data_IF_845671926157
#
_entry.id   IF_845671926157
#
_cell.length_a   1.000
_cell.length_b   1.000
_cell.length_c   1.000
_cell.angle_alpha   90.00
_cell.angle_beta   90.00
_cell.angle_gamma   90.00
#
_symmetry.space_group_name_H-M   'P 1'
#
loop_
_entity.id
_entity.type
_entity.pdbx_description
1 polymer ?
#
# COMPACT_ATOMS: atom_id res chain seq x y z
N UNK A 1 2.15 0.55 50.34
CA UNK A 1 3.37 0.43 49.56
C UNK A 1 3.47 -0.81 49.40
N UNK A 2 2.97 -1.32 48.05
CA UNK A 2 3.15 -0.75 46.41
C UNK A 2 2.62 -1.94 46.01
N UNK A 3 1.09 -1.53 45.40
CA UNK A 3 0.06 -2.47 44.29
C UNK A 3 -0.15 -1.22 42.84
N UNK A 4 0.61 -1.57 42.74
CA UNK A 4 0.85 -1.14 40.81
C UNK A 4 0.47 -2.57 39.87
N UNK A 5 -0.76 -2.68 39.60
CA UNK A 5 -1.02 -3.74 39.21
C UNK A 5 -0.75 -3.81 37.65
N UNK A 6 -0.55 -4.78 36.93
CA UNK A 6 0.02 -5.75 35.60
C UNK A 6 -1.02 -4.86 34.95
N UNK A 7 -1.38 -3.52 33.90
CA UNK A 7 -2.12 -3.65 33.34
C UNK A 7 -1.47 -4.63 32.23
N UNK A 8 -2.34 -5.98 32.04
CA UNK A 8 -2.46 -6.82 30.58
C UNK A 8 -2.64 -5.86 29.51
N UNK A 9 -1.50 -6.16 28.64
CA UNK A 9 -1.86 -5.71 27.38
C UNK A 9 -3.28 -5.87 27.21
N UNK A 10 -4.27 -5.49 26.29
CA UNK A 10 -5.60 -5.75 25.72
C UNK A 10 -5.41 -7.17 24.53
N UNK A 11 -6.29 -7.89 24.91
CA UNK A 11 -6.46 -8.80 24.15
C UNK A 11 -6.37 -8.76 22.31
N UNK A 12 -5.72 -9.42 21.53
CA UNK A 12 -5.55 -9.16 20.38
C UNK A 12 -7.04 -9.26 19.75
N UNK A 13 -8.18 -9.91 20.28
CA UNK A 13 -9.83 -9.42 20.15
C UNK A 13 -10.34 -8.69 20.10
N UNK A 14 -10.19 -7.71 21.07
CA UNK A 14 -10.65 -6.65 21.63
C UNK A 14 -11.40 -5.17 21.33
N UNK A 15 -9.96 -5.32 20.32
CA UNK A 15 -10.22 -4.12 19.22
C UNK A 15 -9.93 -3.79 18.29
N UNK A 16 -10.67 -5.21 17.37
CA UNK A 16 -10.08 -5.57 16.15
C UNK A 16 -11.63 -5.45 15.43
N UNK A 17 -12.13 -4.94 14.61
CA UNK A 17 -12.91 -4.97 13.27
C UNK A 17 -13.20 -6.14 12.81
N UNK A 18 -14.55 -6.46 12.69
CA UNK A 18 -14.80 -7.85 12.04
C UNK A 18 -14.22 -7.86 10.88
N UNK A 19 -13.82 -6.56 9.96
CA UNK A 19 -13.50 -6.29 8.78
C UNK A 19 -11.67 -7.13 8.82
N UNK A 20 -11.30 -5.64 9.81
CA UNK A 20 -10.00 -6.16 10.04
C UNK A 20 -9.61 -7.96 10.26
N UNK A 21 -10.20 -8.29 11.06
CA UNK A 21 -9.98 -9.91 11.48
C UNK A 21 -10.26 -11.12 10.43
N UNK A 22 -11.12 -10.64 9.59
CA UNK A 22 -11.15 -11.66 8.27
C UNK A 22 -10.80 -10.94 6.78
N UNK A 23 -9.78 -9.71 6.51
CA UNK A 23 -9.44 -9.13 5.93
C UNK A 23 -9.23 -10.05 5.05
N UNK A 24 -7.97 -11.06 5.27
CA UNK A 24 -7.67 -12.52 3.99
C UNK A 24 -9.01 -12.82 3.39
N UNK A 25 -9.83 -13.32 4.21
CA UNK A 25 -11.05 -14.11 3.89
C UNK A 25 -11.98 -12.86 2.76
N UNK A 26 -11.89 -11.82 2.89
CA UNK A 26 -12.37 -10.98 2.18
C UNK A 26 -11.70 -10.27 0.85
N UNK A 27 -10.64 -10.37 0.94
CA UNK A 27 -9.55 -10.44 -0.19
C UNK A 27 -9.55 -11.66 -0.94
N UNK A 28 -9.48 -12.62 -0.41
CA UNK A 28 -9.85 -14.08 -1.16
C UNK A 28 -10.92 -14.26 -1.97
N UNK A 29 -12.21 -13.84 -0.84
CA UNK A 29 -13.63 -13.18 -1.84
C UNK A 29 -14.03 -12.79 -2.56
N UNK A 30 -12.67 -11.57 -2.44
CA UNK A 30 -12.48 -10.26 -3.78
C UNK A 30 -12.02 -11.23 -4.92
N UNK A 31 -11.04 -11.47 -4.45
CA UNK A 31 -10.65 -12.19 -5.68
C UNK A 31 -11.34 -13.21 -6.75
N UNK A 32 -11.42 -14.38 -5.79
CA UNK A 32 -12.59 -15.25 -6.29
C UNK A 32 -13.41 -14.66 -6.78
N UNK A 33 -14.69 -13.64 -6.54
CA UNK A 33 -15.92 -12.73 -6.81
C UNK A 33 -15.40 -12.22 -7.98
N UNK A 34 -14.29 -11.75 -7.95
CA UNK A 34 -13.86 -10.73 -9.13
C UNK A 34 -13.56 -11.73 -10.83
N UNK A 35 -12.53 -12.84 -10.39
CA UNK A 35 -12.47 -13.17 -11.51
C UNK A 35 -13.91 -14.16 -11.84
N UNK A 36 -14.56 -14.95 -11.22
CA UNK A 36 -15.95 -15.07 -11.46
C UNK A 36 -17.09 -13.91 -12.62
N UNK A 37 -16.37 -12.75 -11.88
CA UNK A 37 -17.63 -11.52 -12.62
C UNK A 37 -16.76 -11.45 -14.07
N UNK A 38 -15.64 -11.23 -13.73
CA UNK A 38 -14.73 -10.91 -15.51
C UNK A 38 -15.54 -12.60 -16.13
N UNK A 39 -15.42 -13.58 -15.91
CA UNK A 39 -15.83 -15.09 -17.08
C UNK A 39 -17.25 -14.92 -17.36
N UNK A 40 -18.03 -14.64 -16.27
CA UNK A 40 -19.19 -15.14 -16.42
C UNK A 40 -20.38 -13.95 -16.71
N UNK A 41 -19.81 -12.36 -16.87
CA UNK A 41 -20.48 -11.19 -17.14
C UNK A 41 -19.39 -10.08 -17.60
N UNK A 42 -18.63 -10.87 -18.93
CA UNK A 42 -17.73 -10.02 -19.29
C UNK A 42 -17.88 -8.35 -19.37
N UNK A 43 -19.31 -8.21 -19.87
CA UNK A 43 -19.98 -7.35 -20.34
C UNK A 43 -19.99 -6.04 -19.21
N UNK A 44 -20.12 -6.35 -17.73
CA UNK A 44 -19.66 -5.72 -17.06
C UNK A 44 -18.11 -4.97 -16.92
N UNK A 45 -17.37 -5.72 -17.14
CA UNK A 45 -16.37 -4.81 -17.13
C UNK A 45 -15.88 -4.23 -18.53
N UNK A 46 -16.34 -4.43 -19.06
CA UNK A 46 -16.77 -3.74 -20.89
C UNK A 46 -16.92 -2.10 -20.65
N UNK A 47 -18.26 -2.22 -20.18
CA UNK A 47 -18.98 -1.39 -19.94
C UNK A 47 -18.14 -0.15 -18.72
N UNK A 48 -17.66 -0.85 -17.60
CA UNK A 48 -17.04 0.24 -17.24
C UNK A 48 -15.86 0.86 -17.55
N UNK A 49 -14.84 -0.01 -18.65
CA UNK A 49 -13.71 0.80 -19.47
C UNK A 49 -14.49 1.55 -20.05
N UNK A 50 -15.37 1.33 -20.51
CA UNK A 50 -15.72 3.20 -21.60
C UNK A 50 -15.67 4.36 -21.06
N UNK A 51 -16.05 4.14 -19.76
CA UNK A 51 -16.35 5.01 -18.40
C UNK A 51 -14.76 5.74 -18.42
N UNK A 52 -13.95 5.79 -19.37
CA UNK A 52 -12.48 6.67 -19.40
C UNK A 52 -12.35 7.97 -19.75
N UNK A 53 -11.82 8.22 -19.31
CA UNK A 53 -11.24 9.98 -19.77
C UNK A 53 -9.94 10.20 -19.42
N UNK A 54 -9.17 10.51 -20.48
CA UNK A 54 -7.73 10.38 -20.61
C UNK A 54 -6.95 9.33 -20.11
N UNK A 55 -7.36 7.83 -20.47
CA UNK A 55 -6.86 6.56 -19.81
C UNK A 55 -7.35 6.59 -18.28
N UNK A 56 -7.65 7.95 -18.31
CA UNK A 56 -7.97 6.79 -16.32
C UNK A 56 -9.76 6.85 -16.58
N UNK A 57 -9.92 5.26 -15.80
CA UNK A 57 -11.11 4.99 -15.62
C UNK A 57 -12.06 5.64 -14.04
N UNK A 58 -12.91 6.24 -14.66
CA UNK A 58 -13.39 7.03 -13.79
C UNK A 58 -13.74 6.35 -12.31
N UNK A 59 -15.00 5.30 -12.74
CA UNK A 59 -14.76 4.32 -11.98
C UNK A 59 -13.77 3.77 -10.82
N UNK A 60 -12.90 3.52 -11.61
CA UNK A 60 -11.73 3.40 -10.40
C UNK A 60 -11.18 4.35 -9.89
N UNK A 61 -11.35 5.54 -10.24
CA UNK A 61 -11.09 6.93 -9.78
C UNK A 61 -11.58 6.96 -8.31
N UNK A 62 -12.48 7.18 -8.60
CA UNK A 62 -13.91 7.62 -7.84
C UNK A 62 -13.46 6.39 -6.04
N UNK A 63 -13.21 5.16 -6.67
CA UNK A 63 -12.80 4.63 -5.66
C UNK A 63 -11.80 4.69 -5.14
N UNK A 64 -10.86 4.75 -5.69
CA UNK A 64 -9.32 4.96 -5.28
C UNK A 64 -10.09 6.82 -4.37
N UNK A 65 -10.34 7.67 -4.20
CA UNK A 65 -10.98 8.72 -3.81
C UNK A 65 -11.85 8.33 -2.62
N UNK A 66 -12.80 7.54 -2.75
CA UNK A 66 -13.43 6.86 -1.41
C UNK A 66 -12.57 6.20 -0.95
N UNK A 67 -11.63 5.86 -0.82
CA UNK A 67 -10.15 5.43 0.21
C UNK A 67 -9.68 6.26 1.00
N UNK A 68 -8.97 7.06 -0.08
CA UNK A 68 -7.85 7.70 0.20
C UNK A 68 -8.45 8.84 1.13
N UNK A 69 -9.62 9.60 0.68
CA UNK A 69 -10.46 10.57 1.35
C UNK A 69 -10.79 10.50 3.02
N UNK A 70 -11.17 9.47 3.25
CA UNK A 70 -10.70 8.94 5.13
C UNK A 70 -10.13 8.99 5.78
N UNK A 71 -9.01 8.66 5.11
CA UNK A 71 -7.75 8.40 5.33
C UNK A 71 -7.19 9.58 5.61
N UNK A 72 -7.03 10.24 4.88
CA UNK A 72 -6.40 11.59 5.18
C UNK A 72 -7.29 12.31 5.70
N UNK A 73 -8.51 12.65 5.50
CA UNK A 73 -9.47 13.08 7.17
C UNK A 73 -9.19 12.57 8.67
N UNK A 74 -8.85 11.54 8.58
CA UNK A 74 -8.21 11.45 10.05
C UNK A 74 -6.91 11.42 10.20
N UNK A 75 -6.16 11.82 9.56
CA UNK A 75 -4.82 12.85 10.21
C UNK A 75 -4.89 13.73 10.72
N UNK A 76 -4.14 14.06 11.83
CA UNK A 76 -4.12 14.97 12.30
C UNK A 76 -2.28 15.69 12.23
N UNK A 77 -2.67 16.54 11.53
CA UNK A 77 -1.67 17.48 11.25
C UNK A 77 -0.77 17.82 12.64
N UNK A 78 -1.78 17.72 13.26
CA UNK A 78 -0.90 18.64 14.80
C UNK A 78 -0.50 17.67 15.87
N UNK A 79 -0.79 16.58 15.66
CA UNK A 79 0.43 15.32 15.79
C UNK A 79 0.89 15.11 15.26
N UNK A 80 1.30 15.50 14.20
CA UNK A 80 2.94 15.20 13.34
C UNK A 80 3.91 15.80 14.25
N UNK A 81 3.30 16.91 15.48
CA UNK A 81 4.52 17.63 15.95
C UNK A 81 4.79 16.65 17.32
N UNK A 82 4.40 15.77 17.15
CA UNK A 82 4.44 14.47 18.34
C UNK A 82 5.90 13.55 17.60
N UNK A 83 6.35 13.63 16.31
CA UNK A 83 7.32 12.88 15.73
C UNK A 83 8.73 12.94 16.70
N UNK A 84 8.84 14.61 17.01
CA UNK A 84 10.24 14.33 18.10
C UNK A 84 10.51 13.59 19.21
N UNK A 85 9.44 12.73 19.59
CA UNK A 85 9.30 11.31 20.66
C UNK A 85 10.43 10.80 19.93
N UNK A 86 10.17 10.30 18.66
CA UNK A 86 10.97 8.69 18.22
C UNK A 86 11.41 9.09 17.16
N UNK A 87 12.27 9.86 16.97
CA UNK A 87 13.01 10.43 15.41
C UNK A 87 13.60 8.91 14.73
N UNK A 88 14.04 7.95 15.76
CA UNK A 88 14.96 7.27 15.02
C UNK A 88 14.25 6.12 14.00
N UNK A 89 12.93 5.75 14.95
CA UNK A 89 12.13 5.06 13.79
C UNK A 89 11.31 5.43 12.63
N UNK A 90 11.30 7.25 12.69
CA UNK A 90 10.71 7.85 11.62
C UNK A 90 11.78 8.22 10.78
N UNK A 91 13.29 7.94 10.99
CA UNK A 91 14.59 8.11 10.27
C UNK A 91 14.48 6.71 9.20
N UNK A 92 14.29 5.78 10.00
CA UNK A 92 14.37 3.94 8.94
C UNK A 92 13.24 4.54 8.39
N UNK A 93 12.26 4.20 8.90
CA UNK A 93 11.20 4.22 7.74
C UNK A 93 11.16 5.02 6.68
N UNK A 94 11.32 6.27 6.66
CA UNK A 94 11.88 6.94 5.71
C UNK A 94 12.71 6.47 4.55
N UNK A 95 13.94 6.65 5.25
CA UNK A 95 15.09 6.22 4.25
C UNK A 95 14.67 4.34 4.02
N UNK A 96 14.43 3.54 4.20
CA UNK A 96 13.91 2.17 4.00
C UNK A 96 13.08 2.54 2.87
N UNK A 97 11.88 3.61 2.75
CA UNK A 97 11.18 3.62 1.76
C UNK A 97 11.19 4.50 0.79
N UNK A 98 12.11 5.57 0.83
CA UNK A 98 12.32 6.80 -0.43
C UNK A 98 14.01 6.31 -0.81
N UNK A 99 14.53 5.48 0.21
CA UNK A 99 16.14 5.24 -0.64
C UNK A 99 16.57 3.98 -0.95
N UNK A 100 15.99 3.34 -0.08
CA UNK A 100 15.94 1.97 -0.20
C UNK A 100 15.04 0.95 -1.28
N UNK A 101 13.97 0.76 -0.84
CA UNK A 101 12.83 0.39 -1.43
C UNK A 101 12.81 0.73 -3.07
N UNK A 102 12.68 1.59 -3.77
CA UNK A 102 12.19 1.94 -4.93
C UNK A 102 13.48 0.82 -5.45
N UNK A 103 15.08 1.88 -5.17
CA UNK A 103 16.13 1.35 -6.28
C UNK A 103 16.72 -0.04 -5.71
N UNK A 104 15.81 -0.29 -4.76
CA UNK A 104 16.11 -2.65 -4.63
C UNK A 104 14.99 -2.84 -5.59
N UNK A 105 14.01 -2.80 -5.28
CA UNK A 105 13.04 -2.97 -5.95
C UNK A 105 13.20 -3.12 -7.62
N UNK A 106 13.87 -2.15 -8.04
CA UNK A 106 14.25 -1.73 -9.44
C UNK A 106 15.51 -2.37 -10.00
N UNK A 107 16.30 -2.91 -8.99
CA UNK A 107 17.38 -4.06 -9.34
C UNK A 107 16.77 -5.43 -8.85
N UNK A 108 15.96 -5.87 -8.05
CA UNK A 108 15.68 -6.89 -7.66
C UNK A 108 14.65 -7.42 -9.09
N UNK A 109 13.93 -6.84 -9.56
CA UNK A 109 12.78 -6.99 -10.65
C UNK A 109 13.64 -6.52 -11.72
N UNK A 110 14.57 -6.05 -12.11
CA UNK A 110 15.37 -5.80 -13.39
C UNK A 110 16.39 -7.20 -13.47
N UNK A 111 16.83 -7.77 -12.48
CA UNK A 111 18.01 -8.98 -11.97
C UNK A 111 17.25 -9.95 -12.74
N UNK A 112 15.43 -10.19 -12.30
CA UNK A 112 14.65 -11.28 -12.61
C UNK A 112 14.43 -11.29 -13.96
N UNK A 113 13.63 -10.12 -14.32
CA UNK A 113 12.86 -9.99 -15.10
C UNK A 113 13.57 -9.76 -16.84
N UNK A 114 14.79 -8.97 -16.38
CA UNK A 114 15.61 -8.49 -17.90
C UNK A 114 17.12 -10.04 -17.74
N UNK A 115 17.37 -10.13 -16.43
CA UNK A 115 18.24 -11.28 -16.81
C UNK A 115 18.33 -12.83 -17.00
N UNK A 116 17.62 -12.96 -15.46
CA UNK A 116 17.28 -14.48 -15.08
C UNK A 116 15.94 -15.20 -15.64
N UNK A 117 14.93 -14.66 -15.96
CA UNK A 117 13.69 -14.89 -17.06
C UNK A 117 13.89 -14.56 -18.13
N UNK A 118 14.93 -14.06 -18.79
CA UNK A 118 15.18 -14.03 -20.25
C UNK A 118 14.82 -15.11 -21.34
N UNK A 119 14.81 -16.34 -20.63
CA UNK A 119 14.44 -16.83 -21.69
C UNK A 119 12.92 -17.40 -21.60
N UNK A 120 12.52 -17.14 -20.62
CA UNK A 120 11.06 -17.52 -20.15
C UNK A 120 10.03 -16.72 -20.78
N UNK A 121 10.39 -15.25 -20.78
CA UNK A 121 9.64 -13.74 -21.45
C UNK A 121 10.05 -13.26 -21.97
N UNK A 122 9.01 -12.51 -23.31
CA UNK A 122 9.40 -11.99 -24.10
C UNK A 122 10.10 -10.39 -23.82
N UNK A 123 11.02 -9.60 -24.29
CA UNK A 123 11.68 -8.68 -23.79
C UNK A 123 10.72 -7.35 -23.38
N UNK A 124 10.00 -7.16 -23.87
CA UNK A 124 9.17 -6.18 -24.25
C UNK A 124 8.27 -6.29 -22.95
N UNK A 125 7.94 -7.38 -22.71
CA UNK A 125 7.07 -8.12 -21.67
C UNK A 125 7.75 -8.02 -20.38
N UNK A 126 8.66 -8.34 -19.81
CA UNK A 126 9.62 -8.30 -19.14
C UNK A 126 9.93 -6.78 -18.90
N UNK A 127 10.09 -5.80 -19.54
CA UNK A 127 9.97 -4.21 -19.51
C UNK A 127 8.78 -3.80 -18.93
N UNK A 128 7.53 -4.20 -19.46
CA UNK A 128 6.32 -4.03 -18.67
C UNK A 128 6.28 -4.59 -17.43
N UNK A 129 6.33 -5.77 -17.05
CA UNK A 129 6.71 -6.32 -15.29
C UNK A 129 7.37 -5.80 -14.54
N UNK A 130 8.56 -4.88 -15.08
CA UNK A 130 9.48 -4.16 -14.51
C UNK A 130 9.06 -3.17 -14.13
N UNK A 131 8.36 -2.64 -14.97
CA UNK A 131 7.74 -0.94 -14.88
C UNK A 131 6.38 -0.83 -13.91
N UNK A 132 5.57 -2.28 -13.76
CA UNK A 132 4.83 -2.36 -12.56
C UNK A 132 5.58 -2.70 -11.49
N UNK A 133 6.74 -3.24 -11.36
CA UNK A 133 7.28 -3.52 -10.23
C UNK A 133 8.45 -2.38 -9.40
N UNK A 134 8.60 -1.65 -10.22
CA UNK A 134 8.29 0.17 -10.03
C UNK A 134 7.88 1.08 -9.40
N UNK A 135 6.73 0.83 -10.23
CA UNK A 135 5.30 1.24 -9.70
C UNK A 135 5.20 1.02 -8.11
N UNK A 136 4.83 0.01 -7.43
CA UNK A 136 4.67 -0.73 -6.97
C UNK A 136 5.70 -0.53 -5.27
N UNK A 137 6.94 -0.57 -5.81
CA UNK A 137 8.37 -0.50 -4.92
C UNK A 137 8.66 1.15 -4.77
N UNK A 138 7.86 2.12 -5.11
CA UNK A 138 7.77 3.49 -5.07
C UNK A 138 7.03 3.86 -4.55
N UNK A 139 5.95 3.56 -4.53
CA UNK A 139 4.18 3.61 -3.63
C UNK A 139 4.34 2.74 -1.90
N UNK A 140 4.65 3.70 -1.08
CA UNK A 140 4.62 2.91 -0.06
C UNK A 140 3.58 3.29 1.04
N UNK A 141 2.82 1.70 1.69
CA UNK A 141 1.85 1.51 2.12
C UNK A 141 1.42 2.03 2.96
N UNK A 142 -0.20 2.68 2.83
CA UNK A 142 -0.75 3.84 3.57
C UNK A 142 -2.21 3.01 4.59
N UNK A 143 -3.15 2.39 3.70
CA UNK A 143 -4.00 2.19 5.01
C UNK A 143 -4.11 0.69 5.07
N UNK A 144 -3.09 -0.20 4.92
CA UNK A 144 -3.39 -1.74 5.62
C UNK A 144 -2.13 -1.79 6.55
N UNK A 145 -1.17 -0.81 6.57
CA UNK A 145 -0.24 -0.36 7.69
C UNK A 145 -1.54 -0.11 8.76
N UNK A 146 -2.10 0.00 9.52
CA UNK A 146 -2.94 -0.36 10.66
C UNK A 146 -3.46 -1.69 11.20
N UNK A 147 -3.72 -2.05 10.17
CA UNK A 147 -3.95 -3.95 10.48
C UNK A 147 -2.95 -4.91 10.75
N UNK A 148 -1.65 -4.07 10.10
CA UNK A 148 -0.21 -4.86 10.51
C UNK A 148 0.22 -4.21 11.88
N UNK A 149 0.14 -2.94 12.23
CA UNK A 149 0.66 -2.31 13.40
C UNK A 149 -0.48 -2.86 14.09
N UNK A 150 -1.48 -3.11 14.48
CA UNK A 150 -2.21 -3.80 15.19
C UNK A 150 -1.79 -4.79 15.29
N UNK A 151 -2.04 -6.03 14.39
CA UNK A 151 -1.17 -7.78 14.61
C UNK A 151 0.14 -7.51 15.13
N UNK A 152 0.90 -6.42 15.45
CA UNK A 152 1.98 -6.74 15.73
C UNK A 152 2.25 -5.95 16.89
N UNK A 153 0.95 -5.48 17.79
CA UNK A 153 0.83 -4.46 19.06
C UNK A 153 1.57 -3.60 19.10
N UNK A 154 2.05 -2.50 17.51
CA UNK A 154 1.98 -1.13 17.15
C UNK A 154 1.75 -0.21 18.43
N UNK A 155 2.06 0.66 17.95
CA UNK A 155 1.96 2.06 19.13
C UNK A 155 1.13 2.60 17.36
N UNK A 156 -0.26 2.57 17.08
CA UNK A 156 -1.39 3.37 16.26
C UNK A 156 -1.12 4.79 16.03
N UNK A 157 -0.87 5.80 17.14
CA UNK A 157 -0.95 6.73 16.75
C UNK A 157 0.73 7.64 16.03
N UNK A 158 1.76 6.84 16.75
CA UNK A 158 3.13 6.60 15.80
C UNK A 158 3.15 6.25 14.56
N UNK A 159 2.27 5.04 14.32
CA UNK A 159 2.15 4.21 12.84
C UNK A 159 1.22 5.67 12.30
N UNK A 160 0.71 6.53 12.30
CA UNK A 160 -0.36 7.01 11.76
C UNK A 160 0.68 8.59 11.46
N UNK A 161 1.55 8.42 12.09
CA UNK A 161 2.49 9.55 12.21
C UNK A 161 3.45 8.99 10.86
N UNK A 162 3.99 7.78 10.75
CA UNK A 162 4.70 7.43 9.92
C UNK A 162 3.86 7.16 8.74
N UNK A 163 2.48 7.23 8.57
CA UNK A 163 2.19 6.94 7.83
C UNK A 163 1.68 8.63 6.95
N UNK A 164 1.48 9.38 7.60
CA UNK A 164 1.30 10.71 7.24
C UNK A 164 2.56 11.34 6.91
N UNK A 165 3.83 11.02 7.04
CA UNK A 165 5.18 12.07 6.69
C UNK A 165 5.21 10.71 5.26
N UNK A 166 5.17 9.25 5.29
CA UNK A 166 5.51 9.05 4.06
C UNK A 166 4.37 9.61 3.07
N UNK A 167 3.12 9.97 3.41
CA UNK A 167 2.13 10.03 2.41
C UNK A 167 2.72 11.88 1.78
N UNK A 168 3.18 12.82 2.69
CA UNK A 168 3.58 13.84 2.31
C UNK A 168 4.56 14.07 1.54
N UNK A 169 5.73 12.83 1.52
CA UNK A 169 6.92 12.74 0.62
C UNK A 169 6.26 12.20 -0.53
N UNK A 170 5.45 11.01 -0.43
CA UNK A 170 5.27 10.74 -1.76
C UNK A 170 4.37 11.87 -3.02
N UNK A 171 3.99 13.05 -2.29
CA UNK A 171 3.34 13.97 -3.21
C UNK A 171 4.41 14.44 -4.25
N UNK A 172 5.90 14.72 -3.60
CA UNK A 172 6.81 14.71 -4.29
C UNK A 172 7.91 14.05 -4.63
N UNK A 173 8.21 13.18 -4.15
CA UNK A 173 9.14 11.91 -4.44
C UNK A 173 8.79 10.89 -5.23
N UNK A 174 7.35 10.68 -5.67
CA UNK A 174 6.63 9.54 -6.07
C UNK A 174 6.75 9.49 -7.73
N UNK A 175 6.27 10.66 -8.47
CA UNK A 175 6.66 11.07 -9.64
C UNK A 175 8.26 10.63 -10.10
N UNK A 176 8.97 11.96 -9.28
CA UNK A 176 10.52 11.64 -9.77
C UNK A 176 11.16 10.52 -9.86
N UNK A 177 10.76 9.62 -8.62
CA UNK A 177 11.46 8.81 -8.59
C UNK A 177 11.10 7.71 -9.47
N UNK A 178 9.87 7.54 -10.23
CA UNK A 178 9.26 6.44 -10.86
C UNK A 178 9.89 6.97 -12.55
N UNK A 179 10.08 8.10 -12.86
CA UNK A 179 10.12 8.81 -14.26
C UNK A 179 11.54 8.50 -14.25
N UNK A 180 12.48 8.20 -13.07
CA UNK A 180 13.94 8.67 -13.43
C UNK A 180 14.56 6.88 -13.38
N UNK A 181 13.42 5.15 -12.57
CA UNK A 181 13.82 4.44 -12.71
C UNK A 181 13.54 4.02 -13.82
N UNK A 182 12.59 4.23 -14.29
CA UNK A 182 11.70 3.68 -15.60
C UNK A 182 12.39 4.48 -17.22
N UNK A 183 13.15 6.26 -16.69
CA UNK A 183 14.43 6.36 -17.71
C UNK A 183 15.61 5.47 -17.49
N UNK A 184 15.96 4.59 -16.41
CA UNK A 184 17.23 3.87 -16.45
C UNK A 184 17.05 3.04 -17.49
N UNK A 185 15.65 2.09 -17.46
CA UNK A 185 15.60 1.10 -18.06
C UNK A 185 15.06 1.53 -19.75
N UNK A 186 15.35 2.31 -19.85
CA UNK A 186 14.81 3.03 -21.38
C UNK A 186 13.45 2.72 -21.61
N UNK A 187 12.28 2.96 -20.57
CA UNK A 187 10.95 3.35 -20.50
C UNK A 187 10.40 4.63 -20.35
N UNK A 188 10.43 5.09 -21.84
CA UNK A 188 9.87 6.51 -21.68
C UNK A 188 8.53 6.96 -21.25
N UNK A 189 8.15 7.44 -20.09
CA UNK A 189 6.85 7.77 -19.25
C UNK A 189 6.77 9.33 -19.75
N UNK A 190 5.63 9.67 -20.51
CA UNK A 190 4.78 11.33 -20.48
C UNK A 190 4.85 11.94 -18.92
N UNK A 191 5.94 12.94 -18.43
CA UNK A 191 5.68 13.35 -17.14
C UNK A 191 4.26 14.11 -16.93
N UNK A 192 3.87 14.46 -17.91
CA UNK A 192 2.37 14.96 -17.99
C UNK A 192 1.37 14.04 -17.12
N UNK A 193 1.48 12.60 -17.51
CA UNK A 193 0.68 11.62 -17.11
C UNK A 193 0.68 11.32 -15.72
N UNK A 194 1.84 11.15 -15.41
CA UNK A 194 2.91 10.75 -13.85
C UNK A 194 2.39 12.23 -13.19
N UNK A 195 2.61 12.87 -13.24
CA UNK A 195 2.29 14.24 -12.55
C UNK A 195 0.49 14.57 -12.61
N UNK A 196 -0.06 13.95 -13.57
CA UNK A 196 -1.50 14.06 -13.49
C UNK A 196 -2.25 13.15 -11.97
N UNK A 197 -1.47 11.85 -12.47
CA UNK A 197 -1.99 10.71 -11.89
C UNK A 197 -1.48 10.92 -10.20
N UNK A 198 -0.59 11.68 -9.67
CA UNK A 198 -0.37 12.25 -8.63
C UNK A 198 -1.09 13.40 -7.92
N UNK A 199 -1.30 14.06 -9.12
CA UNK A 199 -2.60 15.07 -8.70
C UNK A 199 -3.72 14.46 -8.66
N UNK A 200 -4.17 13.56 -9.06
CA UNK A 200 -5.88 13.07 -9.51
C UNK A 200 -6.01 12.00 -8.49
N UNK A 201 -5.00 11.03 -8.12
CA UNK A 201 -4.89 10.29 -6.87
C UNK A 201 -4.67 10.58 -5.32
N UNK A 202 -3.26 11.49 -5.23
CA UNK A 202 -2.98 11.86 -4.08
C UNK A 202 -3.62 13.36 -3.70
N UNK A 203 -2.89 14.23 -4.60
CA UNK A 203 -2.87 15.92 -4.05
C UNK A 203 -4.74 16.11 -4.17
N UNK A 204 -5.87 16.00 -4.52
CA UNK A 204 -7.00 16.03 -4.80
C UNK A 204 -8.43 15.30 -3.38
N UNK A 205 -7.70 14.30 -3.20
CA UNK A 205 -8.02 13.76 -1.95
C UNK A 205 -7.65 14.19 -0.67
N UNK A 206 -6.12 14.37 -0.66
CA UNK A 206 -5.32 14.81 0.32
C UNK A 206 -6.11 16.49 0.96
N UNK A 207 -5.82 17.34 0.12
CA UNK A 207 -6.56 18.91 -0.11
C UNK A 207 -7.98 18.40 0.40
N UNK A 208 -8.89 17.59 -0.04
CA UNK A 208 -10.37 17.66 0.05
C UNK A 208 -10.05 16.71 1.79
N UNK A 209 -9.67 15.62 1.77
CA UNK A 209 -9.67 15.07 3.55
C UNK A 209 -8.77 16.50 4.35
N UNK A 210 -8.30 17.29 4.08
CA UNK A 210 -7.60 18.70 4.55
C UNK A 210 -8.43 19.19 5.37
N UNK A 211 -9.69 19.93 3.99
CA UNK A 211 -10.14 20.99 4.00
C UNK A 211 -11.51 20.52 4.69
N UNK A 212 -11.95 18.92 4.29
CA UNK A 212 -12.56 18.69 5.26
C UNK A 212 -12.31 18.82 6.76
N UNK A 213 -11.14 18.36 7.36
CA UNK A 213 -11.02 18.34 8.68
C UNK A 213 -11.23 19.51 8.81
N UNK A 214 -10.32 20.58 8.99
CA UNK A 214 -10.39 21.79 9.48
C UNK A 214 -11.67 22.60 9.59
N UNK A 215 -12.69 22.40 8.79
CA UNK A 215 -14.06 23.09 7.98
C UNK A 215 -15.12 22.13 9.00
N UNK A 216 -14.95 20.89 9.54
CA UNK A 216 -15.97 20.59 10.36
C UNK A 216 -15.36 20.42 11.69
N UNK A 217 -14.30 20.67 11.76
CA UNK A 217 -13.63 20.93 13.65
C UNK A 217 -13.83 22.08 13.93
N UNK A 218 -13.86 23.23 13.19
CA UNK A 218 -13.91 24.59 13.55
C UNK A 218 -15.53 24.83 13.51
N UNK A 219 -16.63 23.77 12.96
CA UNK A 219 -18.21 24.12 12.84
C UNK A 219 -18.42 23.17 14.29
N UNK A 220 -18.08 21.93 14.48
CA UNK A 220 -18.80 20.93 15.42
C UNK A 220 -17.69 20.68 16.57
N UNK A 221 -16.47 21.29 16.67
CA UNK A 221 -15.69 20.50 17.20
C UNK A 221 -15.00 19.19 17.24
N UNK A 222 -13.66 18.74 17.87
CA UNK A 222 -12.99 17.73 17.88
C UNK A 222 -13.49 16.48 17.93
N UNK A 223 -14.57 16.07 19.07
CA UNK A 223 -15.15 15.50 19.93
C UNK A 223 -16.18 15.01 19.27
N UNK A 224 -16.60 15.66 18.50
CA UNK A 224 -17.96 15.55 17.16
C UNK A 224 -17.17 14.70 15.97
N UNK A 225 -16.29 15.76 15.65
CA UNK A 225 -15.25 14.72 14.54
C UNK A 225 -15.45 13.81 14.66
N UNK A 226 -14.07 13.24 15.63
CA UNK A 226 -14.16 11.59 16.30
C UNK A 226 -15.11 10.46 16.28
N UNK A 227 -15.94 11.16 17.08
CA UNK A 227 -17.22 10.35 17.71
C UNK A 227 -17.93 10.12 16.59
N UNK A 228 -18.49 11.06 15.85
CA UNK A 228 -19.94 10.80 14.55
C UNK A 228 -19.43 11.06 13.43
N UNK A 229 -18.97 11.75 12.92
CA UNK A 229 -18.06 12.16 11.63
C UNK A 229 -17.01 11.06 11.48
N UNK A 230 -16.27 10.73 11.89
CA UNK A 230 -15.56 9.29 11.53
C UNK A 230 -15.60 8.36 12.00
N UNK A 231 -16.89 7.85 12.71
CA UNK A 231 -16.96 6.18 12.63
C UNK A 231 -18.12 6.17 11.38
N UNK A 232 -18.87 7.40 11.04
CA UNK A 232 -19.83 7.05 10.04
C UNK A 232 -18.74 6.86 8.10
N UNK A 233 -17.69 7.64 8.05
CA UNK A 233 -16.71 7.94 6.79
C UNK A 233 -15.66 6.80 7.11
N UNK A 234 -14.95 6.60 8.36
CA UNK A 234 -13.44 5.12 8.51
C UNK A 234 -14.07 4.22 7.65
N UNK A 235 -15.47 3.49 7.38
CA UNK A 235 -15.48 2.06 7.37
C UNK A 235 -15.77 2.54 5.98
N UNK A 236 -15.44 3.48 4.64
CA UNK A 236 -15.75 3.65 2.92
C UNK A 236 -14.70 2.93 2.70
N UNK A 237 -13.76 3.53 3.50
CA UNK A 237 -12.02 3.31 2.96
C UNK A 237 -12.24 1.25 2.93
N UNK A 238 -12.46 0.42 3.56
CA UNK A 238 -12.48 -0.83 3.38
C UNK A 238 -13.40 -1.48 2.49
N UNK A 239 -14.47 -0.89 2.74
CA UNK A 239 -15.61 -1.44 1.33
C UNK A 239 -14.85 -1.04 0.22
N UNK A 240 -14.89 0.55 0.14
CA UNK A 240 -13.91 0.51 -1.55
C UNK A 240 -12.66 -0.07 -1.67
N UNK A 241 -11.78 -0.56 -0.82
CA UNK A 241 -11.14 -1.73 -0.64
C UNK A 241 -11.35 -2.92 -1.74
N UNK A 242 -12.42 -3.35 -0.63
CA UNK A 242 -12.86 -4.68 -1.79
C UNK A 242 -13.52 -4.71 -2.67
N UNK A 243 -14.51 -3.51 -3.15
CA UNK A 243 -14.87 -3.20 -4.60
C UNK A 243 -13.35 -2.74 -5.28
N UNK A 244 -12.65 -2.20 -5.11
CA UNK A 244 -11.48 -2.38 -5.81
C UNK A 244 -11.32 -3.19 -6.23
N UNK A 245 -10.66 -4.00 -5.40
CA UNK A 245 -9.77 -5.49 -6.06
C UNK A 245 -10.97 -6.75 -6.58
N UNK A 246 -12.33 -6.44 -6.56
CA UNK A 246 -13.29 -7.72 -7.18
C UNK A 246 -13.08 -7.11 -8.76
N UNK A 247 -13.26 -5.30 -9.09
CA UNK A 247 -13.27 -4.37 -10.48
C UNK A 247 -11.51 -4.69 -10.55
N UNK A 248 -10.61 -4.88 -10.28
CA UNK A 248 -9.37 -4.95 -10.61
C UNK A 248 -9.28 -6.88 -11.47
N UNK A 249 -9.35 -7.61 -10.31
CA UNK A 249 -9.43 -8.90 -10.98
C UNK A 249 -10.52 -9.48 -12.08
N UNK A 250 -11.44 -8.77 -12.15
CA UNK A 250 -12.87 -8.89 -12.87
C UNK A 250 -12.43 -7.94 -14.40
N UNK A 251 -10.98 -6.79 -13.97
CA UNK A 251 -10.73 -6.76 -15.43
C UNK A 251 -9.44 -7.72 -16.07
N UNK A 252 -8.75 -7.81 -14.84
CA UNK A 252 -7.46 -8.63 -15.45
C UNK A 252 -7.48 -10.69 -15.14
N UNK A 253 -8.75 -11.04 -14.75
CA UNK A 253 -9.65 -12.27 -14.71
C UNK A 253 -9.04 -13.32 -15.64
N UNK A 254 -9.16 -13.06 -17.06
CA UNK A 254 -8.78 -13.74 -18.14
C UNK A 254 -7.14 -13.68 -18.10
N UNK A 255 -6.49 -12.31 -18.49
CA UNK A 255 -5.16 -12.70 -17.87
C UNK A 255 -4.26 -13.25 -17.10
N UNK A 256 -5.06 -13.45 -15.87
CA UNK A 256 -4.77 -14.38 -14.79
C UNK A 256 -4.86 -15.65 -14.92
N UNK A 257 -6.18 -15.61 -15.45
CA UNK A 257 -5.88 -17.31 -15.87
C UNK A 257 -5.11 -17.79 -17.30
N UNK A 258 -5.56 -17.48 -18.20
CA UNK A 258 -4.44 -18.06 -19.54
C UNK A 258 -3.01 -17.89 -19.22
N UNK A 259 -2.60 -16.82 -18.01
CA UNK A 259 -1.03 -16.72 -17.55
C UNK A 259 -0.57 -17.32 -16.14
N UNK A 260 -0.77 -18.13 -15.97
CA UNK A 260 -0.26 -18.77 -14.44
C UNK A 260 1.24 -18.66 -14.44
N UNK A 261 1.90 -18.94 -15.50
CA UNK A 261 3.39 -19.00 -15.64
C UNK A 261 3.88 -17.65 -14.43
N UNK A 262 3.09 -16.56 -15.45
CA UNK A 262 3.82 -15.21 -15.51
C UNK A 262 3.31 -14.81 -14.21
N UNK A 263 2.03 -15.41 -12.99
CA UNK A 263 1.69 -14.77 -12.13
C UNK A 263 3.24 -15.19 -10.50
N UNK A 264 3.47 -16.29 -11.46
CA UNK A 264 4.64 -16.97 -10.93
C UNK A 264 5.98 -16.12 -10.96
N UNK A 265 6.34 -16.15 -11.99
CA UNK A 265 7.46 -15.56 -12.68
C UNK A 265 7.48 -13.88 -11.96
N UNK A 266 6.27 -13.10 -11.78
CA UNK A 266 6.24 -12.06 -11.08
C UNK A 266 6.33 -12.07 -9.54
N UNK A 267 5.70 -13.27 -8.79
CA UNK A 267 5.65 -13.20 -7.62
C UNK A 267 7.39 -13.69 -7.21
N UNK A 268 8.18 -14.26 -7.51
CA UNK A 268 9.50 -14.64 -6.97
C UNK A 268 10.13 -13.21 -6.61
N UNK A 269 10.26 -12.43 -7.79
CA UNK A 269 11.02 -11.06 -7.11
C UNK A 269 10.23 -9.77 -6.24
N UNK A 270 9.00 -10.04 -6.20
CA UNK A 270 8.43 -9.24 -5.13
C UNK A 270 8.34 -9.98 -3.78
N UNK A 271 8.21 -11.29 -3.75
CA UNK A 271 8.51 -11.84 -2.53
C UNK A 271 10.01 -11.54 -1.58
N UNK A 272 11.03 -11.98 -2.80
CA UNK A 272 12.46 -11.40 -2.12
C UNK A 272 12.26 -10.42 -1.67
N UNK A 273 11.58 -9.15 -2.38
CA UNK A 273 11.95 -8.12 -2.00
C UNK A 273 11.02 -7.69 -1.05
N UNK A 274 9.76 -7.99 -0.79
CA UNK A 274 8.76 -7.61 0.40
C UNK A 274 10.00 -8.40 1.85
N UNK A 275 10.33 -8.99 1.15
CA UNK A 275 11.86 -10.05 2.78
C UNK A 275 12.46 -9.13 3.06
N UNK A 276 13.30 -8.80 1.80
CA UNK A 276 14.42 -7.70 2.22
C UNK A 276 14.13 -6.40 2.69
N UNK A 277 13.13 -6.05 2.91
CA UNK A 277 12.86 -4.40 2.97
C UNK A 277 12.57 -4.55 4.44
N UNK A 278 11.76 -6.20 5.15
CA UNK A 278 11.30 -6.48 6.07
C UNK A 278 12.95 -6.15 7.16
N UNK A 279 13.58 -7.21 6.41
CA UNK A 279 14.87 -7.50 7.16
C UNK A 279 15.79 -6.42 7.44
N UNK A 280 15.76 -5.53 6.32
CA UNK A 280 16.76 -4.66 6.47
C UNK A 280 16.04 -3.43 7.91
N UNK A 281 14.72 -2.82 7.67
CA UNK A 281 13.84 -2.17 8.27
C UNK A 281 13.76 -2.64 9.87
N UNK A 282 13.50 -3.55 9.93
CA UNK A 282 13.48 -4.60 11.07
C UNK A 282 14.47 -4.48 11.56
N UNK A 283 15.85 -5.06 10.89
CA UNK A 283 17.19 -5.48 11.63
C UNK A 283 17.40 -4.44 11.97
N UNK A 284 17.38 -3.07 10.97
CA UNK A 284 18.11 -1.52 11.31
C UNK A 284 17.40 -1.02 12.91
N UNK A 285 15.91 -0.83 12.45
CA UNK A 285 15.55 -0.54 13.60
C UNK A 285 15.67 -1.68 15.20
N UNK A 286 16.24 -2.72 15.11
CA UNK A 286 16.73 -3.31 16.07
C UNK A 286 18.03 -3.15 16.66
N UNK A 287 18.94 -2.73 15.60
CA UNK A 287 20.53 -2.06 15.80
C UNK A 287 20.08 -0.90 16.54
N UNK A 288 19.50 0.11 16.04
CA UNK A 288 19.31 1.00 16.84
C UNK A 288 18.45 1.33 18.16
N UNK A 289 18.15 0.21 18.48
CA UNK A 289 17.36 -0.35 19.91
C UNK A 289 16.12 0.54 19.83
N UNK A 290 15.50 0.99 18.31
CA UNK A 290 14.14 1.08 18.64
C UNK A 290 12.76 0.08 19.22
N UNK A 291 12.18 0.58 19.96
CA UNK A 291 11.38 -0.47 20.66
C UNK A 291 10.39 -1.41 19.60
N UNK A 292 9.47 -1.98 19.91
CA UNK A 292 9.30 -3.37 19.00
C UNK A 292 7.92 -2.86 18.48
N UNK A 293 6.87 -2.18 19.32
CA UNK A 293 5.79 -1.65 18.85
C UNK A 293 6.10 -0.22 17.66
N UNK A 294 7.01 0.22 17.62
CA UNK A 294 7.86 1.31 16.71
C UNK A 294 8.18 0.41 15.60
N UNK A 295 9.47 -0.55 15.88
CA UNK A 295 10.15 -0.97 14.82
C UNK A 295 9.21 -2.14 13.62
N UNK A 296 8.21 -2.78 14.62
CA UNK A 296 7.44 -3.83 13.66
C UNK A 296 6.64 -2.93 12.75
N UNK A 297 5.68 -1.95 12.86
CA UNK A 297 5.00 -0.95 12.26
C UNK A 297 6.12 -0.77 11.10
N UNK A 298 6.94 0.10 11.53
CA UNK A 298 7.95 0.33 10.52
C UNK A 298 8.42 -0.09 9.69
N UNK A 299 8.85 -1.77 9.70
CA UNK A 299 9.60 -2.48 8.87
C UNK A 299 7.68 -2.99 8.04
N UNK A 300 6.87 -3.10 8.54
CA UNK A 300 5.97 -3.42 7.93
C UNK A 300 5.36 -1.96 6.91
N UNK A 301 5.34 -1.14 7.04
CA UNK A 301 5.54 -0.05 6.51
C UNK A 301 5.78 -0.06 5.08
N UNK A 302 7.59 -0.51 5.61
CA UNK A 302 8.56 -0.40 4.41
C UNK A 302 8.02 -1.82 3.45
N UNK A 303 7.94 -3.17 3.73
CA UNK A 303 7.73 -4.26 3.43
C UNK A 303 6.72 -3.72 2.52
N UNK A 304 5.41 -3.16 2.75
CA UNK A 304 3.75 -3.48 1.90
C UNK A 304 4.16 -2.31 1.09
N UNK A 305 2.98 -2.07 -0.10
CA UNK A 305 3.14 -1.19 -0.88
C UNK A 305 1.84 -0.93 -0.93
N UNK A 306 1.53 0.52 -1.75
CA UNK A 306 0.23 1.33 -2.02
C UNK A 306 -0.31 1.09 -3.61
N UNK A 307 -0.53 -0.86 -3.28
CA UNK A 307 -1.07 -1.28 -4.73
C UNK A 307 -2.16 -0.32 -5.48
N UNK A 308 -3.25 0.48 -4.80
CA UNK A 308 -4.30 1.20 -5.16
C UNK A 308 -3.90 2.25 -6.33
N UNK A 309 -2.44 2.65 -5.72
CA UNK A 309 -2.06 3.84 -6.31
C UNK A 309 -1.22 3.27 -7.97
N UNK A 310 -0.07 1.90 -6.95
CA UNK A 310 0.50 1.65 -8.51
C UNK A 310 -0.28 1.10 -9.66
N UNK A 311 -1.53 0.57 -9.34
CA UNK A 311 -2.33 -0.69 -10.59
C UNK A 311 -2.69 1.11 -10.82
N UNK A 312 -3.18 1.93 -10.32
CA UNK A 312 -4.04 3.20 -11.11
C UNK A 312 -3.06 3.72 -12.44
N UNK A 313 -1.71 4.08 -11.95
CA UNK A 313 -0.77 4.44 -12.45
C UNK A 313 -0.23 3.75 -13.37
N UNK A 314 -0.24 2.06 -12.80
CA UNK A 314 -0.04 1.36 -14.56
C UNK A 314 -0.74 1.73 -15.50
N UNK A 315 -2.11 1.55 -15.04
CA UNK A 315 -3.07 1.38 -16.01
C UNK A 315 -3.36 2.98 -16.69
N UNK A 316 -3.33 3.84 -15.93
CA UNK A 316 -2.81 5.25 -16.81
C UNK A 316 -1.91 5.50 -17.59
N UNK A 317 -0.96 4.81 -17.60
CA UNK A 317 0.54 5.20 -18.21
C UNK A 317 0.97 3.62 -19.17
N UNK A 318 0.12 2.50 -19.18
CA UNK A 318 0.88 1.31 -19.93
C UNK A 318 -0.89 0.73 -20.26
N UNK A 319 -1.94 1.36 -19.81
CA UNK A 319 -2.98 0.81 -20.19
C UNK A 319 -3.63 -0.54 -19.17
N UNK A 320 -4.67 -0.85 -19.10
CA UNK A 320 -5.71 -2.02 -18.71
C UNK A 320 -4.95 -3.00 -18.54
N UNK A 321 -4.81 -3.40 -19.87
CA UNK A 321 -4.26 -4.72 -20.31
C UNK A 321 -2.76 -5.07 -20.45
N UNK A 322 -1.88 -4.06 -19.74
CA UNK A 322 -0.43 -4.06 -19.81
C UNK A 322 0.32 -5.17 -18.98
N UNK A 323 1.19 -5.72 -19.75
CA UNK A 323 2.15 -6.39 -18.12
C UNK A 323 1.93 -5.64 -16.58
N UNK A 324 2.26 -4.30 -16.99
CA UNK A 324 2.48 -3.71 -15.77
C UNK A 324 1.56 -3.70 -14.78
N UNK A 325 0.03 -3.11 -15.26
CA UNK A 325 -0.95 -3.43 -14.65
C UNK A 325 -0.89 -4.62 -13.84
N UNK A 326 -0.71 -5.81 -14.66
CA UNK A 326 -0.92 -6.96 -14.18
C UNK A 326 0.21 -7.33 -13.05
N UNK A 327 1.35 -6.68 -13.38
CA UNK A 327 2.35 -6.30 -12.21
C UNK A 327 1.48 -6.50 -11.14
N UNK A 328 1.65 -5.49 -11.06
CA UNK A 328 0.85 -4.64 -9.90
C UNK A 328 -0.27 -5.28 -8.96
N UNK A 329 -1.39 -5.75 -9.99
CA UNK A 329 -1.84 -6.86 -9.65
C UNK A 329 -1.56 -8.04 -9.05
N UNK A 330 -0.66 -8.87 -9.31
CA UNK A 330 -0.17 -9.82 -8.59
C UNK A 330 0.53 -9.62 -7.41
N UNK A 331 0.99 -8.26 -7.43
CA UNK A 331 1.89 -7.64 -6.14
C UNK A 331 0.53 -7.81 -5.06
N UNK A 332 -0.70 -7.60 -4.75
CA UNK A 332 -1.19 -7.67 -4.12
C UNK A 332 -2.04 -8.35 -3.85
N UNK A 333 -1.87 -10.24 -4.38
CA UNK A 333 -2.15 -11.31 -4.36
C UNK A 333 -0.95 -12.29 -3.46
N UNK A 334 0.26 -11.54 -3.74
CA UNK A 334 1.49 -12.13 -3.09
C UNK A 334 1.13 -11.44 -1.73
N UNK A 335 0.67 -10.21 -1.65
CA UNK A 335 1.46 -9.59 -0.19
C UNK A 335 0.51 -9.62 1.07
N UNK A 336 -0.77 -10.09 1.24
CA UNK A 336 -1.62 -10.22 1.66
C UNK A 336 -1.26 -11.70 2.38
N UNK A 337 -0.39 -12.71 1.81
CA UNK A 337 -0.08 -13.92 3.15
C UNK A 337 1.74 -13.40 3.59
N UNK A 338 1.83 -12.88 2.39
CA UNK A 338 3.83 -12.23 3.27
C UNK A 338 3.53 -11.70 4.39
N UNK A 339 2.67 -10.40 4.09
CA UNK A 339 2.31 -9.80 5.37
C UNK A 339 2.00 -10.38 6.77
N UNK A 340 1.42 -11.10 6.34
CA UNK A 340 0.73 -11.93 7.71
C UNK A 340 2.03 -12.58 8.09
N UNK A 341 2.65 -13.69 7.27
CA UNK A 341 3.99 -14.30 7.89
C UNK A 341 4.66 -13.40 8.46
N UNK A 342 5.38 -11.79 7.49
CA UNK A 342 5.92 -11.31 8.08
C UNK A 342 5.41 -11.17 10.39
N UNK A 343 4.30 -10.36 10.04
CA UNK A 343 3.61 -10.30 11.46
C UNK A 343 4.26 -11.38 12.02
N UNK A 344 3.55 -12.23 11.71
CA UNK A 344 4.05 -14.08 12.81
C UNK A 344 5.59 -13.55 13.08
N UNK A 345 6.51 -13.43 12.23
CA UNK A 345 7.45 -13.62 12.14
C UNK A 345 8.14 -12.34 13.47
N UNK A 346 7.68 -11.04 13.24
CA UNK A 346 7.73 -9.52 14.05
C UNK A 346 7.48 -10.06 15.41
N UNK A 347 6.34 -11.01 15.10
CA UNK A 347 5.65 -11.51 17.26
C UNK A 347 6.48 -12.27 17.70
N UNK A 348 7.08 -13.16 17.24
CA UNK A 348 7.87 -14.49 17.50
C UNK A 348 8.93 -14.06 18.34
N UNK A 349 9.34 -12.74 17.32
CA UNK A 349 10.93 -11.97 17.97
C UNK A 349 10.67 -10.74 19.01
N UNK A 350 9.89 -10.79 19.21
CA UNK A 350 9.48 -9.52 20.17
C UNK A 350 10.42 -9.51 20.93
N UNK A 351 10.70 -10.49 21.87
CA UNK A 351 11.54 -10.72 23.17
C UNK A 351 12.96 -10.28 22.71
N UNK A 352 13.37 -10.30 21.67
CA UNK A 352 14.30 -9.89 21.16
C UNK A 352 14.90 -8.71 21.08
N UNK A 353 13.69 -7.45 20.95
CA UNK A 353 14.07 -5.97 21.29
C UNK A 353 13.68 -5.59 22.62
N UNK A 354 14.47 -4.54 23.01
CA UNK A 354 14.72 -3.74 24.23
C UNK A 354 13.45 -3.39 24.60
N UNK A 355 12.95 -3.70 25.81
CA UNK A 355 11.93 -3.33 26.64
C UNK A 355 12.42 -1.77 26.79
N UNK A 356 11.66 -1.11 26.39
CA UNK A 356 12.42 0.53 26.95
C UNK A 356 11.02 0.95 28.82
#
# INVERSE_FOLDING_TARGET
>A
MSSLQDKASPSTADGMGLFERYLSLWVAFAIVAGILLGQLAPAVPQALSRFEVAQVSIPIAVLIWAMIFPMMAQIDFTAIAGVRRQPKGLTITTAVNWLIKPFSMFAIAWLFFMVIFRPFIPHELASEYLAGAILLGAAPCTAMVFVWSYLTRGDAAYTLVQVALNDLIMLFAFAPIVVFLLGISNIQVPWDTVALSVLLYIVIPLAAGYVTRQSLIKKHGAEWYDNVFMKRVGPITPIGLIITLVLLFAFQGEVILNNPLHIVLIAIPLIIQTFFIFFIAYGWAKAWRVPHNIAAPGAMIGASNFFELAVAAAIALFGMQSGAALATVVGVLVEVPLMLALVRIANNTRNQFHVG
#
